data_IF_098366199487
#
_entry.id   IF_098366199487
#
_cell.length_a   1.000
_cell.length_b   1.000
_cell.length_c   1.000
_cell.angle_alpha   90.00
_cell.angle_beta   90.00
_cell.angle_gamma   90.00
#
_symmetry.space_group_name_H-M   'P 1'
#
loop_
_entity.id
_entity.type
_entity.pdbx_description
1 polymer ?
#
# COMPACT_ATOMS: atom_id res chain seq x y z
N UNK A 1 -46.09 -3.67 33.94
CA UNK A 1 -45.65 -4.98 33.67
C UNK A 1 -43.95 -5.23 32.84
N UNK A 2 -42.80 -5.50 33.68
CA UNK A 2 -41.94 -5.24 32.94
C UNK A 2 -41.13 -6.14 32.33
N UNK A 3 -40.64 -6.17 31.00
CA UNK A 3 -39.88 -7.54 30.64
C UNK A 3 -38.43 -7.26 30.19
N UNK A 4 -37.43 -8.38 31.12
CA UNK A 4 -36.32 -7.33 30.49
C UNK A 4 -35.74 -7.71 29.68
N UNK A 5 -34.97 -7.07 28.63
CA UNK A 5 -34.59 -7.66 27.49
C UNK A 5 -32.74 -7.49 27.67
N UNK A 6 -32.51 -9.27 27.94
CA UNK A 6 -31.28 -9.76 28.37
C UNK A 6 -30.39 -9.50 27.18
N UNK A 7 -29.07 -8.72 27.16
CA UNK A 7 -27.99 -8.17 26.61
C UNK A 7 -27.07 -9.58 26.43
N UNK A 8 -27.32 -10.38 24.92
CA UNK A 8 -26.51 -11.90 24.61
C UNK A 8 -25.28 -11.12 23.87
N UNK A 9 -24.07 -10.54 24.40
CA UNK A 9 -22.76 -10.52 23.84
C UNK A 9 -22.51 -11.69 23.52
N UNK A 10 -23.18 -12.25 22.50
CA UNK A 10 -22.01 -13.42 21.62
C UNK A 10 -20.92 -13.01 21.14
N UNK A 11 -19.66 -13.01 22.07
CA UNK A 11 -18.57 -12.78 21.07
C UNK A 11 -18.17 -13.67 20.10
N UNK A 12 -18.63 -12.88 18.65
CA UNK A 12 -17.64 -13.82 17.42
C UNK A 12 -16.32 -14.11 17.69
N UNK A 13 -15.80 -14.90 18.15
CA UNK A 13 -14.10 -15.49 18.27
C UNK A 13 -13.90 -16.92 17.81
N UNK A 14 -14.15 -16.62 16.46
CA UNK A 14 -13.45 -17.60 15.52
C UNK A 14 -13.03 -17.24 14.03
N UNK A 15 -12.15 -16.46 14.49
CA UNK A 15 -11.24 -16.25 12.90
C UNK A 15 -10.23 -15.39 13.04
N UNK A 16 -8.76 -15.78 13.73
CA UNK A 16 -7.72 -15.72 13.70
C UNK A 16 -6.70 -16.50 14.62
N UNK A 17 -6.82 -17.52 14.03
CA UNK A 17 -5.63 -18.49 14.84
C UNK A 17 -5.30 -19.53 13.26
N UNK A 18 -4.52 -19.43 12.82
CA UNK A 18 -3.90 -20.63 11.87
C UNK A 18 -2.91 -19.78 10.89
N UNK A 19 -1.29 -19.23 11.32
CA UNK A 19 -0.47 -18.71 10.47
C UNK A 19 1.01 -18.62 10.99
N UNK A 20 1.28 -19.31 11.61
CA UNK A 20 2.35 -19.14 12.67
C UNK A 20 3.00 -20.73 13.18
N UNK A 21 3.30 -21.16 12.35
CA UNK A 21 4.66 -22.34 12.30
C UNK A 21 4.80 -22.69 11.13
N UNK A 22 6.14 -22.37 11.26
CA UNK A 22 7.64 -23.12 10.42
C UNK A 22 8.77 -22.08 10.05
N UNK A 23 9.66 -21.57 11.20
CA UNK A 23 10.83 -21.97 11.46
C UNK A 23 11.56 -22.48 12.53
N UNK A 24 11.59 -23.61 12.60
CA UNK A 24 12.25 -24.35 13.76
C UNK A 24 13.60 -25.35 13.46
N UNK A 25 14.81 -24.79 13.40
CA UNK A 25 15.65 -25.73 13.67
C UNK A 25 15.76 -26.47 14.58
N UNK A 26 16.54 -27.50 15.14
CA UNK A 26 16.56 -27.94 16.18
C UNK A 26 18.06 -27.36 17.41
N UNK A 27 17.70 -27.63 18.31
CA UNK A 27 19.33 -27.82 19.71
C UNK A 27 20.00 -26.83 19.59
N UNK A 28 19.63 -26.60 21.13
CA UNK A 28 20.76 -25.88 22.13
C UNK A 28 20.42 -25.45 22.98
N UNK A 29 21.23 -25.98 24.50
CA UNK A 29 20.49 -25.44 25.84
C UNK A 29 20.80 -24.30 26.15
N UNK A 30 20.32 -23.88 27.22
CA UNK A 30 19.57 -22.72 28.34
C UNK A 30 21.17 -22.57 28.35
N UNK A 31 21.52 -20.71 28.79
CA UNK A 31 21.61 -19.86 30.05
C UNK A 31 21.03 -18.62 29.71
N UNK A 32 20.86 -18.12 30.75
CA UNK A 32 20.01 -16.59 30.85
C UNK A 32 20.63 -15.65 30.49
N UNK A 33 20.34 -14.58 30.00
CA UNK A 33 20.80 -12.97 30.77
C UNK A 33 20.06 -11.77 29.83
N UNK A 34 19.87 -10.97 30.62
CA UNK A 34 18.98 -9.77 30.16
C UNK A 34 19.71 -9.15 28.68
N UNK A 35 18.76 -8.82 27.74
CA UNK A 35 19.34 -8.28 26.54
C UNK A 35 19.21 -6.41 26.76
N UNK A 36 20.07 -5.25 26.97
CA UNK A 36 20.33 -4.40 26.89
C UNK A 36 19.51 -3.50 25.79
N UNK A 37 19.11 -2.12 25.54
CA UNK A 37 18.65 -1.16 24.84
C UNK A 37 19.59 -0.93 23.65
N UNK A 38 19.09 0.04 22.35
CA UNK A 38 20.50 0.67 21.27
C UNK A 38 20.96 2.00 21.88
N UNK A 39 22.44 1.37 21.57
CA UNK A 39 23.14 2.67 21.60
C UNK A 39 24.28 2.74 20.89
N UNK A 40 24.40 4.01 20.46
CA UNK A 40 25.06 4.68 19.33
C UNK A 40 26.60 4.26 19.08
N UNK A 41 27.07 4.94 17.85
CA UNK A 41 28.52 4.64 17.29
C UNK A 41 29.52 5.09 18.31
N UNK A 42 30.87 4.46 18.15
CA UNK A 42 32.07 4.57 18.41
C UNK A 42 32.87 3.75 17.93
N UNK A 43 33.59 4.68 17.37
CA UNK A 43 35.10 3.97 15.82
C UNK A 43 36.27 3.25 16.89
N UNK A 44 36.69 2.09 16.64
CA UNK A 44 37.88 1.44 16.75
C UNK A 44 39.19 2.37 16.18
N UNK A 45 40.42 2.61 16.95
CA UNK A 45 41.49 2.69 16.89
C UNK A 45 42.87 1.44 16.40
N UNK A 46 43.60 1.50 15.79
CA UNK A 46 44.05 0.65 14.93
C UNK A 46 45.49 0.29 16.39
N UNK A 47 46.18 -0.62 16.04
CA UNK A 47 47.31 -0.99 16.96
C UNK A 47 47.73 -2.13 15.31
N UNK A 48 49.29 -1.80 15.58
CA UNK A 48 50.16 -2.96 14.09
C UNK A 48 50.75 -4.34 15.26
N UNK A 49 51.48 -5.07 13.89
CA UNK A 49 52.50 -5.93 13.94
C UNK A 49 52.29 -7.33 13.91
N UNK A 50 52.64 -8.14 13.32
CA UNK A 50 53.08 -8.18 12.41
C UNK A 50 53.32 -9.43 11.42
N UNK A 51 54.41 -9.80 10.58
CA UNK A 51 55.09 -10.68 9.35
C UNK A 51 54.85 -11.73 9.81
N UNK A 52 55.06 -12.77 8.58
CA UNK A 52 55.94 -12.81 7.29
C UNK A 52 55.46 -14.28 6.62
N UNK A 53 56.32 -13.86 5.13
CA UNK A 53 56.64 -14.42 4.05
C UNK A 53 55.97 -15.71 3.39
N UNK A 54 55.79 -15.48 2.04
CA UNK A 54 56.45 -16.02 1.58
C UNK A 54 55.86 -16.22 -0.07
N UNK A 55 56.16 -15.32 -1.05
CA UNK A 55 57.21 -15.29 -2.53
C UNK A 55 56.52 -16.11 -3.55
N UNK A 56 57.10 -15.56 -5.05
CA UNK A 56 57.55 -14.51 -5.82
C UNK A 56 57.16 -14.23 -7.09
N UNK A 57 57.94 -13.06 -7.83
CA UNK A 57 57.60 -12.87 -9.30
C UNK A 57 57.52 -11.72 -9.72
N UNK A 58 57.80 -10.87 -9.61
CA UNK A 58 58.38 -9.94 -10.41
C UNK A 58 58.09 -9.68 -11.63
N UNK A 59 58.50 -7.46 -11.68
CA UNK A 59 58.86 -7.06 -13.10
C UNK A 59 58.92 -5.67 -12.75
N UNK A 60 59.76 -5.01 -13.33
CA UNK A 60 60.22 -3.61 -12.11
C UNK A 60 60.34 -2.45 -13.20
N UNK A 61 59.99 -1.54 -12.31
CA UNK A 61 60.99 0.47 -12.52
C UNK A 61 60.26 1.19 -12.13
N UNK A 62 61.02 2.24 -11.51
CA UNK A 62 61.34 3.45 -10.64
C UNK A 62 60.43 4.45 -10.09
N UNK A 63 61.44 4.44 -9.17
CA UNK A 63 60.53 5.62 -7.63
C UNK A 63 61.04 7.16 -8.06
N UNK A 64 60.67 7.91 -7.58
CA UNK A 64 61.21 9.12 -6.51
C UNK A 64 59.74 9.48 -5.70
N UNK A 65 60.62 9.95 -4.88
CA UNK A 65 60.05 10.34 -3.33
C UNK A 65 59.20 11.42 -3.26
N UNK A 66 58.23 11.88 -2.45
CA UNK A 66 57.99 12.37 -1.47
C UNK A 66 58.17 13.98 -1.07
N UNK A 67 57.23 14.64 -0.50
CA UNK A 67 56.85 14.84 0.56
C UNK A 67 54.85 15.27 -0.07
N UNK A 68 53.92 15.16 1.15
CA UNK A 68 52.88 15.44 2.29
C UNK A 68 52.55 17.04 1.47
N UNK A 69 51.02 16.50 1.08
CA UNK A 69 49.87 17.42 2.45
C UNK A 69 48.72 17.00 2.38
N UNK A 70 47.80 17.09 3.70
CA UNK A 70 46.32 16.69 3.80
C UNK A 70 45.32 17.20 3.02
N UNK A 71 44.72 16.83 2.12
CA UNK A 71 43.44 17.81 1.81
C UNK A 71 42.23 16.54 1.55
N UNK A 72 40.99 17.51 3.16
CA UNK A 72 39.89 17.16 2.92
C UNK A 72 39.09 17.53 1.55
N UNK A 73 38.70 16.23 0.85
CA UNK A 73 37.58 16.25 -0.23
C UNK A 73 35.80 16.28 0.64
N UNK A 74 35.54 17.23 0.90
CA UNK A 74 34.18 17.44 0.69
C UNK A 74 33.25 17.02 -0.29
N UNK A 75 32.95 15.48 -0.23
CA UNK A 75 31.32 15.41 -1.13
C UNK A 75 30.57 16.63 -1.50
N UNK A 76 30.88 17.49 -2.15
CA UNK A 76 29.27 18.25 -2.66
C UNK A 76 28.24 17.46 -3.08
N UNK A 77 26.99 18.01 -2.16
CA UNK A 77 25.98 17.57 -2.68
C UNK A 77 25.40 18.50 -4.04
N UNK A 78 25.34 17.51 -5.03
CA UNK A 78 25.00 17.68 -6.24
C UNK A 78 23.37 18.41 -6.37
N UNK A 79 23.03 19.88 -6.38
CA UNK A 79 21.61 20.35 -6.47
C UNK A 79 20.81 20.05 -7.92
N UNK A 80 19.84 18.92 -7.59
CA UNK A 80 19.10 18.76 -8.64
C UNK A 80 18.42 19.22 -9.46
N UNK A 81 18.75 19.75 -10.73
CA UNK A 81 17.81 20.63 -11.72
C UNK A 81 16.82 19.58 -12.47
N UNK A 82 15.82 19.86 -12.46
CA UNK A 82 14.61 19.38 -13.06
C UNK A 82 15.27 18.62 -14.71
N UNK A 83 15.11 17.24 -15.03
CA UNK A 83 15.15 16.81 -16.23
C UNK A 83 13.72 17.18 -16.62
N UNK A 84 13.45 17.86 -17.99
CA UNK A 84 12.77 18.06 -19.17
C UNK A 84 12.42 16.85 -19.27
N UNK A 85 12.39 15.42 -19.23
CA UNK A 85 12.06 14.02 -19.59
C UNK A 85 11.20 13.68 -18.55
N UNK A 86 11.09 14.11 -17.35
CA UNK A 86 10.21 13.79 -16.29
C UNK A 86 8.46 14.19 -16.71
N UNK A 87 8.38 15.57 -17.70
CA UNK A 87 6.72 15.60 -18.35
C UNK A 87 6.63 14.71 -19.27
N UNK A 88 7.62 13.83 -19.79
CA UNK A 88 7.07 13.06 -20.98
C UNK A 88 6.94 11.55 -20.65
N UNK A 89 7.13 11.10 -19.63
CA UNK A 89 6.25 9.72 -18.95
C UNK A 89 5.41 9.82 -17.95
N UNK A 90 5.14 11.04 -17.86
CA UNK A 90 3.64 11.52 -16.81
C UNK A 90 2.66 11.56 -18.39
N UNK A 91 3.36 12.10 -19.30
CA UNK A 91 2.08 11.81 -20.20
C UNK A 91 2.07 10.91 -20.77
N UNK A 92 3.23 9.91 -21.02
CA UNK A 92 2.84 8.48 -21.53
C UNK A 92 1.78 7.45 -20.88
N UNK A 93 2.22 7.00 -19.11
CA UNK A 93 1.35 6.85 -18.46
C UNK A 93 -0.51 7.65 -18.77
N UNK A 94 -0.58 8.71 -18.55
CA UNK A 94 -2.13 8.73 -18.72
C UNK A 94 -2.62 9.23 -20.37
N UNK A 95 -1.85 8.34 -21.16
CA UNK A 95 -1.69 8.08 -23.10
C UNK A 95 -2.62 5.96 -22.83
N UNK A 96 -2.25 5.78 -21.16
CA UNK A 96 -2.85 4.07 -21.79
C UNK A 96 -4.02 4.04 -20.69
N UNK A 97 -3.97 4.38 -19.70
CA UNK A 97 -5.26 4.34 -18.84
C UNK A 97 -5.94 5.69 -18.40
N UNK A 98 -7.16 5.75 -18.15
CA UNK A 98 -7.92 7.01 -17.30
C UNK A 98 -7.29 7.34 -16.16
N UNK A 99 -7.71 8.39 -16.32
CA UNK A 99 -7.00 9.23 -14.67
C UNK A 99 -7.21 8.86 -13.17
N UNK A 100 -6.20 8.29 -12.54
CA UNK A 100 -6.80 8.02 -11.27
C UNK A 100 -8.00 8.46 -10.12
N UNK A 101 -8.74 8.60 -11.05
CA UNK A 101 -10.43 9.30 -10.32
C UNK A 101 -10.89 8.15 -9.41
N UNK A 102 -10.58 6.68 -9.44
CA UNK A 102 -10.56 5.63 -8.18
C UNK A 102 -9.90 4.98 -7.92
N UNK A 103 -9.12 4.80 -6.99
CA UNK A 103 -8.24 3.68 -6.71
C UNK A 103 -8.88 2.81 -5.20
N UNK A 104 -8.31 1.58 -5.53
CA UNK A 104 -8.39 0.86 -4.34
C UNK A 104 -7.17 0.93 -3.66
N UNK A 105 -7.31 0.79 -1.60
CA UNK A 105 -6.36 1.28 -1.08
C UNK A 105 -5.41 -0.33 -1.10
N UNK A 106 -4.06 0.29 -0.67
CA UNK A 106 -3.07 -1.49 -0.01
C UNK A 106 -3.63 -1.35 1.22
N UNK A 107 -4.12 -3.21 1.05
CA UNK A 107 -4.29 -3.48 2.44
C UNK A 107 -4.44 -4.47 2.56
N UNK A 108 -3.42 -5.16 3.49
CA UNK A 108 -2.60 -6.10 4.17
C UNK A 108 -3.77 -7.41 4.34
N UNK A 109 -3.15 -8.77 3.91
CA UNK A 109 -3.89 -9.56 3.66
C UNK A 109 -5.26 -10.00 2.93
N UNK A 110 -5.90 -8.20 2.45
CA UNK A 110 -6.85 -8.18 1.49
C UNK A 110 -6.69 -7.74 -0.08
N UNK A 111 -5.36 -6.42 -0.34
CA UNK A 111 -5.74 -6.58 -1.44
C UNK A 111 -4.23 -7.48 -2.52
N UNK A 112 -4.48 -9.10 -1.92
CA UNK A 112 -3.91 -9.84 -2.43
C UNK A 112 -4.17 -10.04 -4.09
N UNK A 113 -3.16 -11.37 -4.95
CA UNK A 113 -3.54 -11.34 -6.19
C UNK A 113 -4.57 -11.77 -6.57
N UNK A 114 -5.31 -12.82 -5.76
CA UNK A 114 -6.69 -13.38 -6.07
C UNK A 114 -7.99 -11.69 -5.79
N UNK A 115 -7.47 -11.15 -4.54
CA UNK A 115 -8.45 -10.09 -4.76
C UNK A 115 -8.71 -8.98 -5.88
N UNK A 116 -7.30 -8.46 -6.30
CA UNK A 116 -7.04 -7.51 -7.20
C UNK A 116 -7.42 -8.86 -8.80
N UNK A 117 -7.70 -9.94 -8.80
CA UNK A 117 -8.14 -10.44 -10.01
C UNK A 117 -9.55 -10.01 -10.12
N UNK A 118 -9.99 -10.75 -8.54
CA UNK A 118 -11.79 -10.25 -8.54
C UNK A 118 -12.21 -8.55 -8.79
N UNK A 119 -11.39 -8.16 -7.82
CA UNK A 119 -12.06 -6.61 -8.53
C UNK A 119 -11.41 -5.89 -10.12
N UNK A 120 -10.44 -6.20 -10.79
CA UNK A 120 -10.47 -6.10 -11.89
C UNK A 120 -11.85 -6.54 -13.11
N UNK A 121 -11.79 -8.09 -13.17
CA UNK A 121 -13.04 -8.29 -13.56
C UNK A 121 -14.18 -7.74 -13.29
N UNK A 122 -15.09 -6.85 -12.22
CA UNK A 122 -15.66 -6.34 -11.64
C UNK A 122 -15.56 -4.72 -12.44
N UNK A 123 -14.49 -4.03 -12.01
CA UNK A 123 -14.35 -3.14 -12.97
C UNK A 123 -12.91 -2.80 -13.77
N UNK A 124 -13.03 -2.10 -14.77
CA UNK A 124 -12.09 -2.07 -16.10
C UNK A 124 -11.29 -0.90 -15.71
N UNK A 125 -11.60 -0.17 -14.36
CA UNK A 125 -10.78 1.22 -14.81
C UNK A 125 -10.48 1.67 -13.56
N UNK A 126 -10.94 1.19 -12.23
CA UNK A 126 -10.40 0.90 -11.24
C UNK A 126 -8.75 0.83 -10.71
N UNK A 127 -7.90 1.97 -10.30
CA UNK A 127 -6.56 1.57 -9.82
C UNK A 127 -6.70 1.00 -8.95
N UNK A 128 -5.57 -0.20 -8.87
CA UNK A 128 -5.01 -1.16 -7.71
C UNK A 128 -3.88 -1.17 -7.26
N UNK A 129 -4.01 -1.08 -5.85
CA UNK A 129 -2.96 -1.55 -5.21
C UNK A 129 -2.89 -2.46 -4.74
N UNK A 130 -1.10 -3.27 -4.54
CA UNK A 130 -0.70 -4.54 -3.90
C UNK A 130 -1.07 -4.24 -2.10
N UNK A 131 -0.62 -5.22 -1.56
CA UNK A 131 -0.50 -5.19 -0.34
C UNK A 131 0.95 -4.63 -0.26
N UNK A 132 1.25 -3.64 0.95
CA UNK A 132 2.47 -3.40 1.36
C UNK A 132 3.74 -4.18 1.44
N UNK A 133 4.69 -4.38 0.71
CA UNK A 133 5.74 -5.39 0.45
C UNK A 133 7.10 -4.59 1.23
N UNK A 134 7.66 -5.25 2.00
CA UNK A 134 8.73 -4.83 2.57
C UNK A 134 9.82 -4.59 1.32
N UNK A 135 11.00 -4.02 1.16
CA UNK A 135 11.94 -3.58 0.18
C UNK A 135 12.55 -4.75 0.69
N UNK A 136 13.13 -5.25 2.35
CA UNK A 136 13.90 -6.37 2.49
C UNK A 136 12.88 -8.05 2.11
N UNK A 137 12.52 -7.93 1.87
CA UNK A 137 11.54 -9.08 1.52
C UNK A 137 12.06 -9.20 0.13
N UNK A 138 11.58 -8.37 -0.57
CA UNK A 138 11.92 -8.77 -2.08
C UNK A 138 13.22 -8.88 -2.47
N UNK A 139 14.37 -7.84 -1.63
CA UNK A 139 15.69 -8.56 -1.93
C UNK A 139 15.94 -9.49 -0.84
N UNK A 140 15.97 -9.97 -0.29
CA UNK A 140 16.28 -11.47 0.28
C UNK A 140 15.27 -12.71 -0.47
N UNK A 141 13.98 -12.44 -0.84
CA UNK A 141 13.74 -13.28 -1.82
C UNK A 141 13.81 -13.78 -3.32
N UNK A 142 14.91 -12.61 -3.59
CA UNK A 142 15.61 -12.65 -5.42
C UNK A 142 15.15 -13.96 -6.13
N UNK A 143 15.09 -15.14 -5.36
CA UNK A 143 15.18 -16.49 -6.17
C UNK A 143 13.89 -16.92 -5.80
N UNK A 144 12.38 -16.48 -5.19
CA UNK A 144 11.18 -16.45 -5.73
C UNK A 144 10.34 -15.46 -5.34
N UNK A 145 10.81 -14.53 -6.59
CA UNK A 145 9.96 -12.70 -6.42
C UNK A 145 8.82 -13.03 -7.01
N UNK A 146 8.16 -14.11 -7.65
CA UNK A 146 6.86 -14.14 -8.28
C UNK A 146 5.96 -14.84 -7.41
N UNK A 147 6.41 -15.24 -6.22
CA UNK A 147 5.10 -15.37 -5.31
C UNK A 147 4.90 -14.14 -4.63
N UNK A 148 5.74 -12.74 -4.88
CA UNK A 148 5.00 -11.95 -4.60
C UNK A 148 4.92 -10.51 -5.34
N UNK A 149 5.12 -10.56 -6.19
CA UNK A 149 5.41 -10.04 -7.31
C UNK A 149 5.09 -9.92 -8.54
N UNK A 150 4.45 -10.90 -8.90
CA UNK A 150 3.64 -11.87 -9.95
C UNK A 150 2.10 -11.57 -9.90
N UNK A 151 1.20 -10.79 -11.10
CA UNK A 151 0.20 -10.97 -11.25
C UNK A 151 0.12 -10.85 -12.71
N UNK A 152 -1.63 -11.45 -12.96
CA UNK A 152 -2.08 -11.56 -14.17
C UNK A 152 -1.79 -10.17 -15.04
N UNK A 153 -1.38 -10.51 -16.28
CA UNK A 153 -1.46 -8.44 -17.15
C UNK A 153 -2.83 -7.89 -17.14
N UNK A 154 -4.45 -8.74 -16.89
CA UNK A 154 -5.72 -8.19 -17.02
C UNK A 154 -5.52 -7.32 -15.62
N UNK A 155 -4.98 -7.54 -14.52
CA UNK A 155 -4.46 -6.60 -13.42
C UNK A 155 -4.57 -4.96 -13.71
N UNK A 156 -3.84 -4.51 -14.92
CA UNK A 156 -3.65 -3.38 -15.32
C UNK A 156 -4.82 -2.22 -15.16
N UNK A 157 -4.84 -0.84 -14.57
CA UNK A 157 -3.52 -0.27 -13.94
C UNK A 157 -3.26 -0.47 -12.54
N UNK A 158 -1.89 -1.13 -12.06
CA UNK A 158 -1.88 -1.39 -10.95
C UNK A 158 -0.59 -1.07 -10.59
N UNK A 159 -0.55 -0.59 -9.18
CA UNK A 159 0.39 0.18 -8.23
C UNK A 159 0.78 -0.64 -7.08
N UNK A 160 2.36 -0.58 -7.56
CA UNK A 160 3.17 -1.60 -6.58
C UNK A 160 3.59 -1.21 -5.13
N UNK A 161 3.22 -1.32 -3.78
CA UNK A 161 3.12 -0.57 -2.76
C UNK A 161 4.67 -0.97 -1.84
N UNK A 162 5.58 -0.13 -1.60
CA UNK A 162 6.72 -0.31 -1.16
C UNK A 162 7.03 0.27 0.45
N UNK A 163 7.31 -0.65 1.35
CA UNK A 163 8.02 -0.06 2.81
C UNK A 163 9.50 -0.27 2.59
N UNK A 164 10.21 0.35 3.48
CA UNK A 164 11.27 0.06 4.37
C UNK A 164 12.23 1.32 4.34
N UNK A 165 13.15 1.52 5.51
CA UNK A 165 14.04 2.20 5.84
C UNK A 165 15.65 1.96 5.57
N UNK A 166 15.96 1.54 4.97
CA UNK A 166 17.52 1.11 4.40
C UNK A 166 17.02 1.71 2.70
N UNK A 167 17.86 2.95 2.24
CA UNK A 167 18.25 3.62 0.44
C UNK A 167 18.20 2.56 -0.02
N UNK A 168 19.48 1.75 0.52
CA UNK A 168 20.10 0.61 -0.59
C UNK A 168 19.07 -0.95 -0.84
N UNK A 169 18.64 -0.99 0.08
CA UNK A 169 17.27 -2.02 0.03
C UNK A 169 16.00 -1.31 -0.96
N UNK A 170 15.51 0.24 -0.82
CA UNK A 170 14.36 0.18 -1.55
C UNK A 170 15.30 0.65 -3.25
N UNK A 171 16.57 0.76 -3.31
CA UNK A 171 16.91 1.45 -4.81
C UNK A 171 16.80 -0.30 -5.37
N UNK A 172 17.11 -1.40 -4.04
CA UNK A 172 17.49 -2.96 -5.05
C UNK A 172 16.02 -3.79 -5.36
N UNK A 173 15.27 -3.33 -4.35
CA UNK A 173 13.39 -3.72 -4.42
C UNK A 173 13.14 -3.14 -5.77
N UNK A 174 13.31 -1.76 -6.10
CA UNK A 174 12.76 -1.26 -7.15
C UNK A 174 12.94 -1.88 -8.38
N UNK A 175 14.40 -1.61 -8.42
CA UNK A 175 15.36 -2.27 -9.49
C UNK A 175 15.03 -3.81 -9.83
N UNK A 176 14.23 -4.81 -8.99
CA UNK A 176 13.88 -5.58 -9.23
C UNK A 176 12.42 -6.13 -9.10
N UNK A 177 11.68 -4.72 -9.17
CA UNK A 177 10.02 -5.10 -9.76
C UNK A 177 10.23 -4.42 -11.10
N UNK A 178 11.23 -4.08 -11.28
CA UNK A 178 10.93 -3.06 -12.47
C UNK A 178 10.67 -4.41 -14.05
N UNK A 179 10.91 -5.63 -13.83
CA UNK A 179 10.72 -6.84 -14.18
C UNK A 179 9.21 -7.51 -14.49
N UNK A 180 8.63 -6.97 -14.02
CA UNK A 180 7.17 -7.12 -12.90
C UNK A 180 6.40 -5.90 -13.70
N UNK A 181 6.87 -5.03 -14.30
CA UNK A 181 6.08 -3.76 -15.41
C UNK A 181 4.83 -3.05 -14.38
N UNK A 182 4.93 -3.30 -13.06
CA UNK A 182 4.20 -1.88 -12.79
C UNK A 182 3.86 -0.58 -13.33
N UNK A 183 2.78 -0.06 -12.93
CA UNK A 183 2.13 1.19 -13.43
C UNK A 183 2.74 2.40 -12.74
N UNK A 184 2.94 2.25 -11.45
CA UNK A 184 3.39 2.99 -10.51
C UNK A 184 4.19 2.31 -9.55
N UNK A 185 4.91 2.99 -8.63
CA UNK A 185 5.24 2.74 -7.39
C UNK A 185 5.27 3.65 -6.44
N UNK A 186 4.55 3.34 -5.28
CA UNK A 186 4.14 3.88 -4.34
C UNK A 186 4.92 3.55 -2.95
N UNK A 187 5.40 4.48 -2.30
CA UNK A 187 6.02 4.19 -0.95
C UNK A 187 5.35 4.58 0.36
N UNK A 188 5.50 3.61 1.12
CA UNK A 188 4.16 3.45 2.85
C UNK A 188 5.04 4.14 3.26
N UNK A 189 4.24 5.43 3.31
CA UNK A 189 4.63 6.28 4.99
C UNK A 189 3.45 6.43 5.81
N UNK A 190 2.60 5.77 5.93
CA UNK A 190 1.37 5.32 6.63
C UNK A 190 0.87 4.41 7.55
N UNK A 191 1.03 2.72 7.44
CA UNK A 191 1.03 2.47 7.99
C UNK A 191 1.46 2.10 9.89
N UNK A 192 0.41 2.02 10.72
CA UNK A 192 0.70 2.60 12.15
C UNK A 192 0.92 1.01 12.47
N UNK A 193 0.68 0.04 12.09
CA UNK A 193 1.21 -1.72 12.45
C UNK A 193 2.35 -1.47 13.29
N UNK A 194 2.84 -2.24 14.71
CA UNK A 194 3.51 -2.61 15.30
C UNK A 194 4.89 -3.48 14.46
N UNK A 195 4.75 -4.39 13.92
CA UNK A 195 5.63 -4.88 12.70
C UNK A 195 6.18 -3.82 11.97
N UNK A 196 5.57 -2.64 11.52
CA UNK A 196 6.15 -1.65 10.59
C UNK A 196 6.94 -0.92 11.17
N UNK A 197 6.38 -0.16 12.14
CA UNK A 197 6.41 1.08 12.59
C UNK A 197 7.12 0.83 13.73
N UNK A 198 7.12 -0.09 14.36
CA UNK A 198 7.84 -0.63 15.90
C UNK A 198 9.16 -1.24 15.47
N UNK A 199 9.11 -2.36 14.97
CA UNK A 199 10.08 -3.04 14.59
C UNK A 199 10.84 -2.81 13.12
N UNK A 200 10.51 -2.46 12.34
CA UNK A 200 10.61 -2.23 10.86
C UNK A 200 10.98 -1.11 11.19
N UNK A 201 10.30 0.11 11.83
CA UNK A 201 10.88 1.31 12.16
C UNK A 201 10.70 2.06 10.35
N UNK A 202 10.09 1.58 9.83
CA UNK A 202 8.69 2.29 8.32
C UNK A 202 7.58 2.34 8.58
N UNK A 203 6.40 2.83 7.43
CA UNK A 203 5.38 3.12 7.31
C UNK A 203 5.15 4.98 8.09
N UNK A 204 4.41 4.85 9.01
CA UNK A 204 4.06 5.97 9.52
C UNK A 204 4.99 6.64 10.35
N UNK A 205 5.94 5.78 10.56
CA UNK A 205 7.06 6.67 11.80
C UNK A 205 7.82 7.44 10.84
N UNK A 206 7.80 7.19 9.41
CA UNK A 206 8.52 7.74 8.52
C UNK A 206 8.31 9.31 8.80
N UNK A 207 6.71 9.64 8.89
CA UNK A 207 6.41 11.03 8.92
C UNK A 207 7.07 12.13 9.75
N UNK A 208 7.79 11.16 10.56
CA UNK A 208 8.71 12.13 11.29
C UNK A 208 10.26 12.08 10.86
N UNK A 209 10.70 11.82 9.91
CA UNK A 209 11.71 12.03 9.22
C UNK A 209 11.89 12.47 7.73
N UNK A 210 10.78 13.71 7.27
CA UNK A 210 10.98 14.06 6.00
C UNK A 210 12.17 14.05 4.99
N UNK A 211 13.14 14.10 5.59
CA UNK A 211 14.70 14.34 4.80
C UNK A 211 14.75 12.80 4.16
N UNK A 212 14.35 11.81 5.42
CA UNK A 212 15.48 10.20 4.58
C UNK A 212 13.87 9.80 3.74
N UNK A 213 12.34 10.25 3.96
CA UNK A 213 11.45 9.81 3.08
C UNK A 213 11.92 10.63 1.43
N UNK A 214 12.56 11.80 1.53
CA UNK A 214 12.66 12.79 0.34
C UNK A 214 13.84 11.86 -0.27
N UNK A 215 14.90 11.58 0.64
CA UNK A 215 16.36 10.86 -0.11
C UNK A 215 15.67 9.03 -0.10
N UNK A 216 14.84 8.32 -0.10
CA UNK A 216 14.29 7.63 -0.60
C UNK A 216 13.68 7.48 -1.79
N UNK A 217 12.63 8.27 -1.52
CA UNK A 217 11.83 8.65 -2.90
C UNK A 217 12.65 9.36 -4.10
N UNK A 218 14.10 9.67 -3.89
CA UNK A 218 14.83 10.00 -5.00
C UNK A 218 15.54 8.82 -5.68
N UNK A 219 15.66 7.33 -4.65
CA UNK A 219 16.35 6.62 -4.99
C UNK A 219 15.21 5.38 -5.49
N UNK A 220 14.27 5.44 -5.11
CA UNK A 220 13.28 4.82 -6.01
C UNK A 220 12.99 5.29 -7.40
N UNK A 221 12.74 6.54 -7.37
CA UNK A 221 12.81 7.04 -8.79
C UNK A 221 14.00 7.15 -9.43
N UNK A 222 15.08 6.79 -9.21
CA UNK A 222 16.89 6.80 -10.13
C UNK A 222 16.49 5.30 -10.39
N UNK A 223 15.49 4.43 -9.73
CA UNK A 223 15.57 2.84 -10.33
C UNK A 223 14.47 2.27 -10.96
N UNK A 224 13.11 3.14 -11.25
CA UNK A 224 12.21 2.92 -12.19
C UNK A 224 11.42 4.15 -13.20
N UNK A 225 11.07 3.70 -14.26
CA UNK A 225 10.43 4.39 -15.33
C UNK A 225 9.45 4.53 -15.33
N UNK A 226 8.56 4.64 -14.40
CA UNK A 226 7.00 4.46 -13.73
C UNK A 226 7.38 5.97 -13.12
N UNK A 227 5.85 6.51 -12.47
CA UNK A 227 5.65 7.30 -11.83
C UNK A 227 5.73 6.64 -10.45
N UNK A 228 6.22 7.92 -9.55
CA UNK A 228 6.37 7.57 -8.11
C UNK A 228 5.64 8.42 -6.99
N UNK A 229 4.93 7.82 -6.30
CA UNK A 229 4.12 8.52 -5.03
C UNK A 229 4.41 8.45 -3.55
N UNK A 230 4.13 8.94 -2.81
CA UNK A 230 3.48 8.77 -1.45
C UNK A 230 2.38 8.29 -0.97
N UNK A 231 2.29 7.42 -0.18
CA UNK A 231 1.37 7.32 1.07
C UNK A 231 1.17 8.10 1.86
N UNK A 232 0.56 8.61 2.60
CA UNK A 232 1.11 8.93 4.08
C UNK A 232 -0.38 9.08 4.74
N UNK A 233 -0.50 9.84 6.25
CA UNK A 233 -1.05 10.17 7.29
C UNK A 233 -1.46 12.03 6.84
N UNK A 234 -2.04 12.17 8.15
CA UNK A 234 -1.98 13.93 7.98
C UNK A 234 -0.90 14.23 9.50
N UNK A 235 -0.43 13.10 10.14
CA UNK A 235 0.11 13.51 11.20
C UNK A 235 0.22 11.70 12.42
N UNK A 236 1.20 12.02 13.06
CA UNK A 236 1.31 11.24 14.07
C UNK A 236 1.50 11.61 15.71
N UNK A 237 1.12 10.68 16.33
CA UNK A 237 0.94 10.97 17.28
C UNK A 237 0.62 12.41 17.76
N UNK A 238 1.77 13.54 18.41
CA UNK A 238 0.80 15.17 18.69
C UNK A 238 2.24 15.42 17.77
N UNK A 239 2.81 14.51 16.67
CA UNK A 239 2.95 15.71 15.66
C UNK A 239 2.21 15.96 14.42
N UNK A 240 0.52 16.57 14.29
CA UNK A 240 -0.52 16.34 13.73
C UNK A 240 -1.18 17.87 13.08
N UNK A 241 -0.35 18.56 13.59
CA UNK A 241 -0.76 20.36 13.18
C UNK A 241 -0.88 20.28 11.33
N UNK A 242 -1.01 20.72 10.93
CA UNK A 242 -1.95 21.68 9.17
C UNK A 242 -0.13 21.76 9.12
N UNK A 243 0.58 22.72 9.68
CA UNK A 243 1.97 22.86 9.33
C UNK A 243 3.09 21.96 9.33
N UNK A 244 3.03 21.31 9.86
CA UNK A 244 3.87 19.66 9.96
C UNK A 244 3.46 18.98 8.76
N UNK A 245 1.99 18.67 8.66
CA UNK A 245 2.32 18.07 7.57
C UNK A 245 2.38 18.96 6.16
N UNK A 246 2.28 20.21 6.12
CA UNK A 246 2.77 20.87 4.88
C UNK A 246 4.30 20.68 5.06
N UNK A 247 5.19 20.67 6.06
CA UNK A 247 6.42 21.00 6.22
C UNK A 247 7.00 19.23 5.50
N UNK A 248 6.42 18.45 6.19
CA UNK A 248 6.06 17.26 5.42
C UNK A 248 6.31 16.93 3.61
N UNK A 249 4.97 17.75 3.17
CA UNK A 249 5.22 17.24 1.72
C UNK A 249 5.99 18.10 1.02
N UNK A 250 6.30 19.71 1.10
CA UNK A 250 7.58 20.48 0.90
C UNK A 250 8.75 19.98 0.96
N UNK A 251 9.28 19.16 2.17
CA UNK A 251 10.52 18.22 1.65
C UNK A 251 10.72 17.47 1.56
N UNK A 252 9.40 16.34 1.01
CA UNK A 252 9.55 15.12 0.21
C UNK A 252 9.75 15.42 -1.43
N UNK A 253 8.96 16.63 -1.63
CA UNK A 253 8.95 17.30 -2.97
C UNK A 253 10.19 18.03 -3.31
N UNK A 254 10.35 18.33 -2.47
CA UNK A 254 11.71 19.59 -2.52
C UNK A 254 13.00 18.59 -3.23
N UNK A 255 13.20 17.26 -2.62
CA UNK A 255 14.34 16.84 -2.18
C UNK A 255 14.04 15.41 -3.29
N UNK A 256 13.20 15.19 -4.29
CA UNK A 256 12.47 14.14 -5.19
C UNK A 256 11.52 14.55 -5.81
N UNK A 257 11.65 14.00 -7.37
CA UNK A 257 10.70 13.89 -7.76
C UNK A 257 9.33 13.29 -7.93
N UNK A 258 9.05 12.94 -6.94
CA UNK A 258 7.89 12.96 -6.16
C UNK A 258 6.98 14.22 -6.47
N UNK A 259 5.86 13.51 -7.11
CA UNK A 259 5.10 14.30 -7.69
C UNK A 259 3.01 14.73 -6.65
N UNK A 260 2.88 13.31 -6.53
CA UNK A 260 1.88 12.55 -5.86
C UNK A 260 1.93 12.27 -4.86
N UNK A 261 0.98 12.25 -3.93
CA UNK A 261 0.65 12.09 -2.17
C UNK A 261 -0.78 11.29 -2.63
N UNK A 262 -0.97 10.88 -1.67
CA UNK A 262 -2.06 9.76 -1.21
C UNK A 262 -2.10 10.35 0.33
N UNK A 263 -3.03 11.36 0.77
CA UNK A 263 -3.53 11.49 2.12
C UNK A 263 -4.84 11.03 2.98
N UNK A 264 -4.20 9.73 3.67
CA UNK A 264 -5.55 9.29 4.45
C UNK A 264 -5.59 10.66 5.60
N UNK A 265 -6.76 10.70 5.63
CA UNK A 265 -7.05 12.00 6.62
C UNK A 265 -7.41 11.95 7.71
N UNK A 266 -6.63 10.62 8.37
CA UNK A 266 -6.64 10.67 10.00
C UNK A 266 -4.99 10.25 10.48
N UNK A 267 -4.88 11.12 11.56
CA UNK A 267 -3.77 10.99 12.36
C UNK A 267 -3.21 9.60 12.34
N UNK A 268 -2.19 9.02 13.03
CA UNK A 268 -1.94 7.63 13.70
C UNK A 268 -1.59 7.77 14.74
N UNK A 269 -1.99 6.87 15.81
CA UNK A 269 -0.89 6.84 17.45
C UNK A 269 -0.51 5.57 17.12
N UNK A 270 0.62 5.93 17.24
CA UNK A 270 1.30 4.40 17.44
C UNK A 270 1.10 3.98 18.85
N UNK A 271 1.02 4.38 19.56
CA UNK A 271 0.49 4.01 21.18
C UNK A 271 -0.84 3.74 21.91
N UNK A 272 -1.30 3.03 22.77
CA UNK A 272 -2.49 2.82 23.28
C UNK A 272 -3.44 2.06 21.92
N UNK A 273 -3.52 1.97 20.39
CA UNK A 273 -4.61 1.45 19.86
C UNK A 273 -4.18 0.62 18.67
N UNK A 274 -4.34 -0.49 18.53
CA UNK A 274 -4.68 -1.55 17.16
C UNK A 274 -4.64 -0.72 16.39
N UNK A 275 -4.01 -0.96 15.10
CA UNK A 275 -4.52 -0.38 13.69
C UNK A 275 -5.54 -0.29 13.34
N UNK A 276 -6.84 -1.29 13.41
CA UNK A 276 -7.76 -1.20 12.95
C UNK A 276 -8.63 -0.06 13.81
N UNK A 277 -8.09 -0.21 15.11
CA UNK A 277 -8.81 1.23 15.79
C UNK A 277 -8.07 2.66 15.51
N UNK A 278 -6.90 2.61 14.76
CA UNK A 278 -6.38 3.89 14.30
C UNK A 278 -6.83 4.10 12.69
N UNK A 279 -7.98 3.54 12.23
CA UNK A 279 -8.76 3.63 11.21
C UNK A 279 -10.50 4.16 11.15
N UNK A 280 -10.42 4.23 13.06
CA UNK A 280 -11.77 4.28 13.49
C UNK A 280 -11.75 5.47 14.59
N UNK A 281 -10.79 5.42 15.47
CA UNK A 281 -10.34 6.50 16.42
C UNK A 281 -10.48 7.78 16.25
N UNK A 282 -9.07 7.91 16.00
CA UNK A 282 -8.37 9.64 15.54
C UNK A 282 -9.32 10.17 14.54
N UNK A 283 -9.99 11.55 14.91
CA UNK A 283 -11.21 12.05 14.21
C UNK A 283 -10.61 12.06 12.28
N UNK A 284 -11.21 11.85 10.83
CA UNK A 284 -10.82 12.53 9.93
C UNK A 284 -11.18 13.83 9.83
N UNK A 285 -10.10 14.67 9.37
CA UNK A 285 -9.78 16.10 8.77
C UNK A 285 -9.86 15.89 7.06
N UNK A 286 -10.64 16.13 6.76
CA UNK A 286 -10.43 16.60 5.20
C UNK A 286 -10.67 18.13 4.99
N UNK A 287 -10.45 18.64 5.87
CA UNK A 287 -10.24 20.20 5.01
C UNK A 287 -8.55 20.60 5.46
N UNK A 288 -8.01 19.64 5.67
CA UNK A 288 -6.52 19.59 6.08
C UNK A 288 -5.98 19.19 4.05
N UNK A 289 -6.38 17.97 3.76
CA UNK A 289 -6.78 17.40 2.34
C UNK A 289 -6.75 18.63 1.59
N UNK A 290 -7.98 19.52 1.62
CA UNK A 290 -8.49 20.20 0.91
C UNK A 290 -7.60 21.76 0.93
N UNK A 291 -6.96 22.09 2.21
CA UNK A 291 -6.16 22.96 1.91
C UNK A 291 -4.29 22.33 1.24
N UNK A 292 -3.91 21.32 1.57
CA UNK A 292 -2.79 20.99 0.56
C UNK A 292 -3.05 21.63 -1.05
N UNK A 293 -4.25 21.04 -1.53
CA UNK A 293 -4.85 21.73 -3.02
C UNK A 293 -4.63 23.11 -2.99
N UNK A 294 -5.19 23.80 -2.05
CA UNK A 294 -4.55 25.18 -2.30
C UNK A 294 -3.20 25.78 -2.09
N UNK A 295 -2.39 25.42 -0.80
CA UNK A 295 -1.40 25.52 -0.81
C UNK A 295 0.27 24.99 -1.27
N UNK A 296 -0.59 23.88 -2.10
CA UNK A 296 0.70 23.02 -3.54
C UNK A 296 -0.24 22.76 -4.54
N UNK A 297 -0.74 23.72 -5.16
CA UNK A 297 -0.77 23.44 -6.93
C UNK A 297 -0.25 23.05 -7.75
N UNK A 298 0.79 23.09 -7.55
CA UNK A 298 1.61 21.97 -8.73
C UNK A 298 1.95 20.62 -8.34
N UNK A 299 1.26 20.12 -7.17
CA UNK A 299 1.00 18.84 -6.65
C UNK A 299 -0.46 17.87 -6.69
N UNK A 300 -0.03 16.68 -6.99
CA UNK A 300 -1.00 15.61 -7.38
C UNK A 300 -1.06 15.25 -5.50
N UNK A 301 -3.12 15.66 -5.57
CA UNK A 301 -3.37 14.77 -3.85
C UNK A 301 -4.97 13.85 -4.52
N UNK A 302 -4.20 12.33 -4.00
CA UNK A 302 -5.68 11.73 -3.53
C UNK A 302 -5.82 11.21 -1.99
N UNK A 303 -7.53 11.42 -1.88
CA UNK A 303 -7.90 11.54 -0.34
C UNK A 303 -8.45 9.68 -0.08
N UNK A 304 -7.87 9.79 1.09
CA UNK A 304 -8.18 8.80 1.77
C UNK A 304 -9.38 8.66 3.02
N UNK A 305 -9.73 7.59 3.48
CA UNK A 305 -9.92 7.25 4.70
C UNK A 305 -11.49 7.87 5.11
N UNK A 306 -12.44 7.13 5.58
CA UNK A 306 -13.83 7.36 5.82
C UNK A 306 -14.78 7.48 4.59
N UNK A 307 -14.11 7.29 3.62
CA UNK A 307 -15.04 7.16 2.16
C UNK A 307 -15.44 5.87 1.61
N UNK A 308 -16.96 5.73 1.58
CA UNK A 308 -17.56 4.20 1.61
C UNK A 308 -18.57 3.70 0.48
N UNK A 309 -18.61 4.78 -0.27
CA UNK A 309 -19.24 4.57 -1.74
C UNK A 309 -18.91 5.17 -2.77
N UNK A 310 -19.50 5.16 -3.77
CA UNK A 310 -18.98 6.12 -5.16
C UNK A 310 -19.81 7.08 -5.46
N UNK A 311 -20.81 7.43 -4.33
CA UNK A 311 -21.48 8.72 -4.24
C UNK A 311 -20.44 9.87 -3.73
N UNK A 312 -19.94 9.29 -2.36
CA UNK A 312 -18.71 10.02 -1.60
C UNK A 312 -17.75 10.14 -2.28
N UNK A 313 -17.56 9.36 -3.84
CA UNK A 313 -16.00 9.55 -4.30
C UNK A 313 -16.75 10.56 -5.48
N UNK A 314 -17.74 10.79 -5.90
CA UNK A 314 -17.88 12.16 -6.80
C UNK A 314 -18.25 13.12 -5.82
N UNK A 315 -18.80 13.13 -4.88
CA UNK A 315 -18.60 14.43 -3.72
C UNK A 315 -17.01 14.63 -3.86
N UNK A 316 -16.46 14.11 -3.48
CA UNK A 316 -15.44 14.51 -3.06
C UNK A 316 -14.38 15.24 -4.41
N UNK A 317 -14.83 13.85 -5.68
CA UNK A 317 -14.27 14.80 -6.53
C UNK A 317 -15.03 16.12 -6.85
N UNK A 318 -16.41 16.63 -6.86
CA UNK A 318 -16.91 17.70 -7.11
C UNK A 318 -16.26 19.31 -6.06
N UNK A 319 -16.15 18.89 -5.02
CA UNK A 319 -15.00 19.55 -4.26
C UNK A 319 -13.42 19.79 -4.60
N UNK A 320 -13.31 18.97 -5.75
CA UNK A 320 -11.48 19.76 -6.17
C UNK A 320 -10.76 18.18 -5.81
N UNK A 321 -11.29 17.30 -5.27
CA UNK A 321 -10.02 16.30 -5.33
C UNK A 321 -9.84 15.82 -6.78
N UNK A 322 -8.67 15.65 -6.88
CA UNK A 322 -7.71 15.19 -7.82
C UNK A 322 -7.95 13.75 -8.10
N UNK A 323 -8.15 12.70 -6.64
CA UNK A 323 -8.47 11.55 -7.32
C UNK A 323 -8.89 10.58 -5.77
N UNK A 324 -9.68 9.55 -5.82
CA UNK A 324 -10.17 9.34 -3.87
C UNK A 324 -9.79 7.55 -3.80
N UNK A 325 -9.28 7.51 -2.91
CA UNK A 325 -8.77 6.06 -2.82
C UNK A 325 -9.62 5.12 -1.36
N UNK A 326 -10.19 4.46 -2.07
CA UNK A 326 -11.28 3.65 -1.14
C UNK A 326 -10.93 2.77 -0.47
N UNK A 327 -10.78 1.86 0.62
CA UNK A 327 -10.03 0.85 1.45
C UNK A 327 -11.16 -0.19 1.90
N UNK A 328 -11.90 -0.14 2.94
CA UNK A 328 -12.62 -1.26 3.36
C UNK A 328 -13.78 -1.18 2.83
N UNK A 329 -14.46 -0.50 1.87
CA UNK A 329 -15.67 -0.47 1.43
C UNK A 329 -15.72 -1.57 0.23
N UNK A 330 -14.61 -0.84 -0.85
CA UNK A 330 -14.01 -1.98 -2.05
C UNK A 330 -14.07 -3.40 -1.63
N UNK A 331 -13.50 -3.37 -0.07
CA UNK A 331 -13.40 -5.14 -0.34
C UNK A 331 -14.67 -5.31 0.29
N UNK A 332 -15.38 -5.09 1.46
CA UNK A 332 -16.23 -5.20 2.21
C UNK A 332 -17.59 -5.49 1.37
N UNK A 333 -17.62 -4.57 0.43
CA UNK A 333 -19.08 -4.41 -0.33
C UNK A 333 -18.51 -4.68 -1.97
N UNK A 334 -17.92 -5.25 -2.20
CA UNK A 334 -16.82 -5.39 -3.46
C UNK A 334 -17.97 -4.93 -5.40
N UNK A 335 -19.62 -5.57 -4.75
CA UNK A 335 -20.03 -5.52 -6.02
C UNK A 335 -21.04 -4.53 -5.34
N UNK A 336 -21.33 -3.86 -4.88
CA UNK A 336 -21.71 -2.44 -4.51
C UNK A 336 -20.75 -1.12 -4.75
N UNK A 337 -19.73 -1.15 -4.66
CA UNK A 337 -18.44 -0.18 -5.16
C UNK A 337 -17.87 -0.02 -6.11
N UNK A 338 -17.02 -1.52 -6.62
CA UNK A 338 -16.44 -1.51 -7.84
C UNK A 338 -17.47 -1.55 -9.12
N UNK A 339 -18.90 -2.29 -8.56
CA UNK A 339 -19.41 -2.56 -9.91
C UNK A 339 -19.94 -1.07 -10.47
N UNK A 340 -20.20 -0.38 -9.72
CA UNK A 340 -20.59 1.43 -10.26
C UNK A 340 -19.42 2.12 -10.20
N UNK A 341 -17.88 1.66 -10.41
CA UNK A 341 -16.71 2.65 -10.69
C UNK A 341 -16.74 2.86 -12.20
N UNK A 342 -16.87 1.96 -13.20
CA UNK A 342 -16.96 2.39 -14.61
C UNK A 342 -17.62 3.16 -14.89
N UNK A 343 -19.46 3.31 -14.71
CA UNK A 343 -20.28 3.47 -14.66
C UNK A 343 -20.26 5.35 -14.00
N UNK A 344 -20.54 5.26 -12.81
CA UNK A 344 -20.57 6.37 -12.23
C UNK A 344 -19.42 7.19 -11.87
N UNK A 345 -18.14 6.97 -11.87
CA UNK A 345 -17.23 7.54 -12.07
C UNK A 345 -15.96 8.16 -13.39
N UNK A 346 -16.60 6.69 -14.29
CA UNK A 346 -15.79 6.79 -15.48
C UNK A 346 -16.60 7.46 -16.77
N UNK A 347 -18.04 7.50 -16.37
CA UNK A 347 -19.10 7.43 -17.39
C UNK A 347 -18.97 6.49 -18.41
N UNK A 348 -18.35 5.14 -17.88
CA UNK A 348 -18.55 4.49 -19.32
C UNK A 348 -20.19 3.49 -19.28
N UNK A 349 -20.19 3.43 -20.42
CA UNK A 349 -21.69 2.56 -20.90
C UNK A 349 -22.06 1.26 -19.59
N UNK A 350 -22.66 0.87 -18.91
CA UNK A 350 -22.81 -0.18 -17.81
C UNK A 350 -23.25 -2.07 -18.94
N UNK A 351 -21.79 -2.61 -18.39
CA UNK A 351 -21.43 -3.76 -19.02
C UNK A 351 -22.32 -4.49 -19.01
N UNK A 352 -23.21 -4.71 -18.29
CA UNK A 352 -24.64 -5.76 -18.13
C UNK A 352 -23.59 -7.09 -17.21
N UNK A 353 -22.66 -6.93 -16.46
CA UNK A 353 -22.38 -8.00 -15.77
C UNK A 353 -22.76 -8.29 -14.88
N UNK A 354 -23.01 -9.70 -14.99
CA UNK A 354 -23.67 -10.31 -13.73
C UNK A 354 -22.97 -11.24 -12.91
N UNK A 355 -23.00 -11.30 -11.60
CA UNK A 355 -21.98 -12.04 -10.71
C UNK A 355 -21.92 -13.34 -10.83
N UNK A 356 -22.86 -14.27 -11.55
CA UNK A 356 -22.65 -15.79 -12.63
C UNK A 356 -21.34 -15.63 -13.47
N UNK A 357 -21.43 -14.68 -14.51
CA UNK A 357 -20.12 -14.31 -15.44
C UNK A 357 -19.15 -13.66 -14.94
N UNK A 358 -18.97 -13.24 -13.60
CA UNK A 358 -17.91 -12.97 -12.87
C UNK A 358 -16.90 -14.26 -12.13
N UNK A 359 -17.96 -14.90 -11.45
CA UNK A 359 -17.77 -16.16 -11.06
C UNK A 359 -16.92 -17.34 -12.08
N UNK A 360 -17.93 -17.59 -13.09
CA UNK A 360 -17.42 -17.85 -14.44
C UNK A 360 -15.69 -17.75 -14.49
N UNK A 361 -15.45 -16.65 -14.92
CA UNK A 361 -14.22 -15.57 -15.30
C UNK A 361 -13.70 -16.67 -14.08
N UNK A 362 -13.57 -16.23 -12.59
CA UNK A 362 -13.16 -16.15 -11.08
C UNK A 362 -12.59 -17.78 -11.19
N UNK A 363 -13.25 -18.55 -11.46
CA UNK A 363 -13.18 -20.10 -11.41
C UNK A 363 -12.13 -20.29 -12.53
N UNK A 364 -12.03 -19.90 -13.86
CA UNK A 364 -11.11 -20.28 -14.85
C UNK A 364 -9.69 -19.72 -14.47
N UNK A 365 -9.90 -18.44 -13.77
CA UNK A 365 -8.67 -18.29 -12.93
C UNK A 365 -8.14 -18.76 -11.69
N UNK A 366 -8.92 -19.13 -11.03
CA UNK A 366 -8.61 -19.56 -9.51
C UNK A 366 -7.91 -21.30 -10.09
N UNK A 367 -8.60 -22.33 -10.76
CA UNK A 367 -8.49 -23.66 -11.21
C UNK A 367 -7.06 -23.46 -11.53
N UNK A 368 -7.18 -21.86 -12.53
CA UNK A 368 -5.18 -22.18 -12.72
C UNK A 368 -4.41 -22.12 -11.89
N UNK A 369 -4.39 -21.14 -11.04
CA UNK A 369 -3.26 -21.12 -9.71
C UNK A 369 -3.39 -21.55 -8.66
N UNK A 370 -4.39 -22.51 -8.58
CA UNK A 370 -4.54 -23.44 -7.56
C UNK A 370 -2.99 -24.67 -7.59
N UNK A 371 -2.00 -24.41 -6.69
CA UNK A 371 -1.10 -25.58 -6.14
C UNK A 371 0.60 -24.74 -6.86
N UNK A 372 0.23 -24.04 -7.39
CA UNK A 372 1.13 -23.21 -8.16
C UNK A 372 2.23 -22.69 -7.79
N UNK A 373 2.46 -22.39 -6.36
CA UNK A 373 3.78 -22.15 -5.44
C UNK A 373 3.93 -23.64 -4.59
N UNK A 374 3.92 -24.62 -4.61
CA UNK A 374 4.18 -25.78 -4.10
C UNK A 374 3.16 -26.06 -3.41
N UNK A 375 3.78 -27.45 -2.65
CA UNK A 375 2.90 -27.30 -1.07
C UNK A 375 1.09 -27.42 -0.89
N UNK A 376 0.50 -27.97 -2.10
CA UNK A 376 -1.07 -27.40 -2.67
C UNK A 376 -1.50 -26.02 -1.97
N UNK A 377 -0.25 -24.87 -2.49
CA UNK A 377 -0.68 -23.35 -2.09
C UNK A 377 -0.77 -22.76 -3.57
N UNK A 378 -1.27 -21.59 -4.00
CA UNK A 378 -2.52 -21.60 -3.27
C UNK A 378 -3.74 -22.63 -3.29
N UNK A 379 -4.09 -22.65 -2.07
CA UNK A 379 -5.42 -23.38 -1.97
C UNK A 379 -6.90 -23.09 -2.15
N UNK A 380 -7.88 -23.55 -2.64
CA UNK A 380 -9.36 -23.16 -2.68
C UNK A 380 -9.60 -22.01 -1.36
N UNK A 381 -9.10 -22.06 -0.07
CA UNK A 381 -9.77 -21.18 0.78
C UNK A 381 -8.93 -19.79 0.58
N UNK A 382 -7.35 -19.95 0.10
CA UNK A 382 -6.86 -18.67 -0.54
C UNK A 382 -7.34 -18.35 -1.46
N UNK A 383 -7.64 -18.36 -2.57
CA UNK A 383 -8.44 -17.92 -3.68
C UNK A 383 -9.81 -17.41 -3.87
N UNK A 384 -10.36 -18.55 -2.94
CA UNK A 384 -11.77 -17.90 -2.82
C UNK A 384 -12.37 -16.88 -2.11
N UNK A 385 -11.17 -16.53 -0.85
CA UNK A 385 -11.57 -15.63 0.29
C UNK A 385 -11.82 -14.39 -0.13
N UNK A 386 -11.19 -13.68 -1.41
CA UNK A 386 -11.58 -12.19 -1.57
C UNK A 386 -13.27 -12.47 -2.13
N UNK A 387 -13.89 -13.61 -2.59
CA UNK A 387 -15.93 -13.96 -2.78
C UNK A 387 -16.39 -13.63 -1.40
N UNK A 388 -15.78 -13.98 -0.35
CA UNK A 388 -16.24 -13.77 0.63
C UNK A 388 -17.43 -12.64 1.02
N UNK A 389 -16.85 -11.30 0.65
CA UNK A 389 -18.08 -10.37 0.56
C UNK A 389 -18.81 -10.15 -0.96
N UNK A 390 -18.69 -10.80 -1.78
CA UNK A 390 -19.27 -10.82 -3.57
C UNK A 390 -20.83 -10.87 -3.13
N UNK A 391 -21.47 -11.41 -2.18
CA UNK A 391 -23.20 -11.63 -1.91
C UNK A 391 -23.36 -10.97 -0.66
N UNK A 392 -22.49 -9.81 -0.12
CA UNK A 392 -23.08 -8.79 1.39
C UNK A 392 -24.29 -8.23 1.01
N UNK A 393 -25.08 -8.32 2.08
CA UNK A 393 -26.63 -8.06 2.08
C UNK A 393 -27.62 -8.79 1.42
N UNK A 394 -26.87 -9.52 0.51
CA UNK A 394 -27.71 -10.34 -0.35
C UNK A 394 -28.57 -11.34 0.04
N UNK A 395 -30.25 -11.95 -0.27
CA UNK A 395 -30.37 -13.16 -0.10
C UNK A 395 -28.83 -14.65 -0.29
N UNK A 396 -29.78 -15.62 0.61
CA UNK A 396 -28.27 -16.73 0.90
C UNK A 396 -27.16 -16.50 1.45
N UNK A 397 -26.67 -15.64 1.37
CA UNK A 397 -25.20 -15.04 1.84
C UNK A 397 -25.05 -15.75 2.97
N UNK A 398 -25.65 -16.06 4.13
CA UNK A 398 -25.21 -16.32 5.68
C UNK A 398 -25.13 -17.90 5.30
N UNK A 399 -26.20 -18.59 4.41
CA UNK A 399 -26.44 -19.99 4.03
C UNK A 399 -24.94 -19.94 3.61
N UNK A 400 -24.42 -19.40 1.92
CA UNK A 400 -23.47 -19.25 0.97
C UNK A 400 -21.98 -19.73 2.54
N UNK A 401 -21.94 -18.23 3.01
CA UNK A 401 -21.04 -18.42 4.07
C UNK A 401 -20.56 -19.73 4.78
N UNK A 402 -21.54 -20.36 4.92
CA UNK A 402 -21.67 -21.34 5.76
C UNK A 402 -21.40 -22.78 5.21
N UNK A 403 -21.91 -22.95 3.95
CA UNK A 403 -21.10 -23.88 3.11
C UNK A 403 -20.17 -23.51 2.60
N UNK A 404 -19.46 -22.42 2.76
CA UNK A 404 -18.02 -22.29 1.72
C UNK A 404 -17.34 -22.61 2.94
N UNK A 405 -17.78 -22.44 4.32
CA UNK A 405 -16.55 -22.94 5.39
C UNK A 405 -16.49 -24.72 5.75
N UNK A 406 -17.68 -25.01 4.91
CA UNK A 406 -17.77 -26.66 4.97
C UNK A 406 -16.65 -27.13 3.37
N UNK A 407 -17.02 -26.32 2.57
CA UNK A 407 -16.23 -27.14 1.08
C UNK A 407 -14.94 -26.81 1.50
N UNK A 408 -14.52 -25.55 2.18
CA UNK A 408 -12.99 -25.61 2.53
C UNK A 408 -11.87 -26.54 3.23
N UNK A 409 -13.04 -27.30 3.85
CA UNK A 409 -12.16 -28.62 4.43
C UNK A 409 -12.21 -29.77 3.32
N UNK A 410 -12.87 -29.75 1.98
CA UNK A 410 -12.54 -30.99 1.19
C UNK A 410 -12.66 -30.71 -0.34
N UNK A 411 -12.89 -29.41 -1.12
CA UNK A 411 -12.80 -28.93 -2.03
C UNK A 411 -11.65 -28.63 -2.20
N UNK A 412 -10.60 -29.59 -3.43
CA UNK A 412 -9.92 -29.33 -4.04
C UNK A 412 -10.00 -28.00 -5.64
N UNK A 413 -10.60 -27.66 -5.90
CA UNK A 413 -10.93 -27.01 -7.30
C UNK A 413 -11.95 -25.81 -6.98
N UNK A 414 -12.05 -25.04 -7.69
CA UNK A 414 -12.98 -23.61 -7.59
C UNK A 414 -14.16 -24.18 -8.19
N UNK A 415 -13.83 -25.33 -9.21
CA UNK A 415 -15.18 -25.62 -9.82
C UNK A 415 -16.50 -26.31 -8.99
N UNK A 416 -15.45 -27.71 -7.95
CA UNK A 416 -16.09 -28.23 -6.80
C UNK A 416 -16.82 -27.52 -5.74
N UNK A 417 -15.86 -26.46 -5.44
CA UNK A 417 -16.33 -25.24 -4.46
C UNK A 417 -17.27 -24.49 -5.17
N UNK A 418 -17.77 -24.01 -6.03
CA UNK A 418 -19.20 -23.42 -6.75
C UNK A 418 -20.06 -24.62 -6.73
N UNK A 419 -19.51 -25.25 -7.20
CA UNK A 419 -21.08 -26.71 -7.41
C UNK A 419 -21.64 -26.77 -6.16
N UNK A 420 -20.65 -26.68 -4.76
CA UNK A 420 -21.58 -26.79 -3.39
C UNK A 420 -21.78 -25.44 -3.01
N UNK A 421 -21.45 -24.21 -3.11
CA UNK A 421 -21.58 -23.04 -2.99
C UNK A 421 -22.62 -22.64 -3.44
N UNK A 422 -22.50 -22.25 -4.28
CA UNK A 422 -23.77 -21.48 -5.05
C UNK A 422 -25.17 -21.74 -5.14
N UNK A 423 -25.33 -22.91 -4.71
CA UNK A 423 -26.86 -23.52 -4.45
C UNK A 423 -27.15 -22.95 -3.72
N UNK A 424 -26.80 -22.15 -2.28
CA UNK A 424 -27.05 -21.23 -1.62
C UNK A 424 -27.93 -19.80 -1.86
N UNK A 425 -27.38 -19.27 -3.02
CA UNK A 425 -27.49 -18.35 -3.84
C UNK A 425 -28.44 -17.91 -4.75
N UNK A 426 -30.11 -17.06 -4.72
CA UNK A 426 -30.91 -17.75 -5.63
C UNK A 426 -30.10 -16.96 -6.81
N UNK A 427 -30.70 -17.45 -8.09
CA UNK A 427 -30.52 -17.17 -9.70
C UNK A 427 -30.61 -16.01 -9.59
N UNK A 428 -31.96 -14.95 -9.30
CA UNK A 428 -32.48 -13.72 -8.80
C UNK A 428 -31.53 -12.75 -8.54
N UNK A 429 -30.29 -13.08 -7.76
CA UNK A 429 -29.01 -12.45 -6.82
C UNK A 429 -28.09 -12.71 -8.09
N UNK A 430 -27.89 -13.91 -8.61
CA UNK A 430 -26.84 -14.41 -9.43
C UNK A 430 -27.04 -13.24 -10.65
N UNK A 431 -27.58 -13.67 -11.28
CA UNK A 431 -28.22 -13.06 -12.98
C UNK A 431 -28.66 -11.25 -12.44
N UNK A 432 -28.87 -10.71 -11.34
CA UNK A 432 -28.90 -8.92 -11.54
C UNK A 432 -27.49 -8.38 -11.86
N UNK A 433 -27.89 -7.89 -12.95
CA UNK A 433 -26.83 -7.09 -13.07
C UNK A 433 -26.20 -6.23 -12.04
N UNK A 434 -25.56 -5.13 -12.37
CA UNK A 434 -24.69 -3.71 -11.51
C UNK A 434 -26.06 -2.63 -11.66
N UNK A 435 -27.28 -2.90 -11.21
CA UNK A 435 -28.61 -2.13 -11.55
C UNK A 435 -28.80 -1.32 -9.90
N UNK A 436 -29.11 0.39 -10.05
CA UNK A 436 -29.69 1.13 -8.75
C UNK A 436 -28.78 1.98 -8.89
N UNK A 437 -29.60 3.45 -8.15
CA UNK A 437 -28.82 4.47 -7.97
C UNK A 437 -27.94 4.08 -6.78
N UNK A 438 -26.50 4.46 -6.58
CA UNK A 438 -25.60 4.09 -6.15
C UNK A 438 -26.19 4.68 -4.67
N UNK A 439 -26.07 4.53 -3.51
CA UNK A 439 -26.15 5.44 -1.97
C UNK A 439 -25.25 5.39 -1.48
N UNK A 440 -25.41 7.21 -1.06
CA UNK A 440 -24.03 7.23 -0.33
C UNK A 440 -24.55 8.55 0.65
N UNK A 441 -23.43 9.31 1.63
CA UNK A 441 -23.43 10.72 1.96
C UNK A 441 -23.47 11.33 0.63
N UNK A 442 -23.77 12.58 0.05
CA UNK A 442 -24.04 13.77 -0.83
C UNK A 442 -22.81 14.61 -0.18
N UNK A 443 -22.92 15.00 0.91
CA UNK A 443 -22.68 16.34 1.61
C UNK A 443 -21.53 15.63 2.54
N UNK A 444 -21.17 15.28 2.61
CA UNK A 444 -20.34 14.35 3.42
C UNK A 444 -18.42 15.78 3.50
N UNK A 445 -18.61 16.26 2.72
CA UNK A 445 -17.76 17.65 2.59
C UNK A 445 -18.32 18.47 1.91
N UNK A 446 -19.36 19.11 1.94
CA UNK A 446 -20.20 20.26 1.59
C UNK A 446 -20.00 22.01 2.61
N UNK A 447 -19.16 21.54 3.74
CA UNK A 447 -18.89 22.25 4.41
C UNK A 447 -17.26 22.20 4.52
N UNK A 448 -16.37 21.72 4.01
CA UNK A 448 -15.33 21.60 3.65
C UNK A 448 -14.32 22.59 3.58
N UNK A 449 -14.64 23.47 3.02
CA UNK A 449 -14.07 24.95 2.50
C UNK A 449 -13.86 26.09 3.70
N UNK A 450 -15.37 25.90 4.41
CA UNK A 450 -15.18 26.97 5.61
C UNK A 450 -14.53 26.49 6.66
N UNK A 451 -13.88 24.80 7.01
CA UNK A 451 -13.01 24.38 8.13
C UNK A 451 -11.60 24.33 7.47
N UNK A 452 -11.29 25.43 6.49
CA UNK A 452 -9.95 25.03 6.01
C UNK A 452 -8.69 25.88 6.81
N UNK A 453 -7.61 25.23 7.40
CA UNK A 453 -6.49 26.19 8.33
C UNK A 453 -5.85 26.75 7.94
N UNK A 454 -5.62 28.23 8.31
CA UNK A 454 -5.14 29.02 7.83
C UNK A 454 -3.90 29.05 6.84
N UNK A 455 -3.37 29.71 5.83
CA UNK A 455 -2.66 29.40 4.45
C UNK A 455 -1.07 28.84 5.16
N UNK A 456 -0.39 27.72 4.36
CA UNK A 456 1.01 27.62 5.35
C UNK A 456 1.48 28.27 4.81
N UNK A 457 2.63 29.37 5.51
CA UNK A 457 3.34 30.16 5.37
C UNK A 457 5.02 29.40 5.71
N UNK A 458 5.60 29.24 4.41
CA UNK A 458 6.90 29.26 4.70
C UNK A 458 8.18 29.59 5.26
N UNK A 459 8.17 29.29 7.06
CA UNK A 459 9.45 30.05 7.31
C UNK A 459 10.24 30.06 6.90
N UNK A 460 10.99 31.59 6.54
CA UNK A 460 11.82 31.68 5.63
C UNK A 460 13.38 31.52 6.41
N UNK A 461 13.06 30.44 7.47
CA UNK A 461 14.18 30.54 8.27
C UNK A 461 15.03 29.06 7.61
N UNK A 462 14.13 28.26 6.75
CA UNK A 462 14.87 27.60 6.33
C UNK A 462 14.98 27.53 4.45
N UNK A 463 15.25 28.89 3.89
CA UNK A 463 15.08 29.24 2.24
C UNK A 463 16.31 29.66 2.60
N UNK A 464 17.12 29.92 3.75
CA UNK A 464 18.96 30.24 3.90
C UNK A 464 19.79 29.22 3.29
N UNK A 465 19.25 27.80 3.44
CA UNK A 465 19.93 26.87 3.20
C UNK A 465 19.95 25.61 2.20
N UNK A 466 19.06 26.24 1.63
CA UNK A 466 18.48 25.20 0.37
C UNK A 466 19.92 25.31 -0.94
#
# INVERSE_FOLDING_TARGET
MGFFIGKNKRKNKGWQRTYLREVRRPGARTLSSQLPPCQAFQQPTITKEGQTQKAYSSHVIVSINIPYNYSTKARTISSYTPNAQIHTEDEMVARRYLPPLFSVAPMMEWTDNHYRTLARLISKHAWLYTEMLAAETIVYQKGNLDRFLAYSPEQHPIVLQIGGNNLENLAKATELANAYHYDEINFNCGCPSPKVAGHGCFGVRLMLDPKFVGEAMSVIAANTNVPVSVKCRIGVDDHDSYNELCDFIYKVSSLSPTRHFIIHSRKALLNGISPADNRRIPPLKYEYYYALLRDFPDLKFTINGGINSVVEVNAALREGAHGVMVGRAAYNFPWQTLGHVDTAIYGQPSSGLTRRVILERYQEYGDSVLGRNGNNRPNVREVAKPLLNLFYSEPGNSLWKRKADSAFQHCTTMKSFFEETLVAIPDSVLDSPIEGVPSGREDLFANVQDLLPSPYDVREQEAVYA
#
